data_IF_462487816153
#
_entry.id   IF_462487816153
#
_cell.length_a   1.000
_cell.length_b   1.000
_cell.length_c   1.000
_cell.angle_alpha   90.00
_cell.angle_beta   90.00
_cell.angle_gamma   90.00
#
_symmetry.space_group_name_H-M   'P 1'
#
loop_
_entity.id
_entity.type
_entity.pdbx_description
1 polymer ?
#
# COMPACT_ATOMS: atom_id res chain seq x y z
N UNK A 1 -69.17 53.84 -26.75
CA UNK A 1 -67.88 53.76 -26.45
C UNK A 1 -67.36 51.96 -26.14
N UNK A 2 -66.29 51.79 -27.01
CA UNK A 2 -65.82 50.22 -27.70
C UNK A 2 -65.51 49.62 -26.56
N UNK A 3 -65.60 49.25 -25.12
CA UNK A 3 -64.70 48.20 -23.99
C UNK A 3 -64.04 47.43 -24.53
N UNK A 4 -64.58 46.62 -25.96
CA UNK A 4 -63.77 45.37 -26.44
C UNK A 4 -61.93 45.69 -26.59
N UNK A 5 -61.48 46.79 -27.25
CA UNK A 5 -60.53 47.38 -27.88
C UNK A 5 -59.01 46.93 -26.74
N UNK A 6 -59.75 47.44 -25.03
CA UNK A 6 -58.90 47.46 -24.19
C UNK A 6 -58.32 45.92 -24.01
N UNK A 7 -59.35 44.99 -24.52
CA UNK A 7 -58.55 43.40 -23.71
C UNK A 7 -57.59 43.28 -24.54
N UNK A 8 -57.74 43.50 -26.08
CA UNK A 8 -56.54 42.98 -26.97
C UNK A 8 -55.27 43.82 -26.39
N UNK A 9 -55.10 45.28 -26.14
CA UNK A 9 -53.46 45.20 -25.87
C UNK A 9 -53.38 45.33 -24.68
N UNK A 10 -54.11 44.86 -23.43
CA UNK A 10 -53.67 43.68 -22.66
C UNK A 10 -53.18 42.20 -22.93
N UNK A 11 -53.44 41.86 -23.76
CA UNK A 11 -53.21 40.15 -24.23
C UNK A 11 -52.05 40.22 -25.42
N UNK A 12 -52.33 41.51 -26.03
CA UNK A 12 -50.70 41.43 -26.87
C UNK A 12 -49.31 41.61 -25.57
N UNK A 13 -49.59 42.75 -25.00
CA UNK A 13 -48.81 43.19 -23.71
C UNK A 13 -47.99 41.76 -22.94
N UNK A 14 -49.36 41.32 -22.43
CA UNK A 14 -48.76 39.89 -21.49
C UNK A 14 -48.45 39.17 -22.05
N UNK A 15 -48.49 38.99 -23.66
CA UNK A 15 -47.72 37.90 -24.77
C UNK A 15 -46.31 38.08 -24.98
N UNK A 16 -46.33 39.34 -25.11
CA UNK A 16 -44.44 39.95 -25.47
C UNK A 16 -43.69 39.96 -24.27
N UNK A 17 -44.36 39.58 -23.10
CA UNK A 17 -43.51 39.83 -21.75
C UNK A 17 -43.35 38.27 -21.57
N UNK A 18 -44.24 37.30 -21.73
CA UNK A 18 -43.79 36.01 -21.60
C UNK A 18 -42.62 35.55 -22.35
N UNK A 19 -42.67 36.37 -23.57
CA UNK A 19 -41.96 35.89 -24.73
C UNK A 19 -40.32 36.67 -23.98
N UNK A 20 -40.51 37.98 -23.63
CA UNK A 20 -39.47 38.40 -23.20
C UNK A 20 -38.95 37.55 -21.63
N UNK A 21 -39.87 36.74 -20.91
CA UNK A 21 -39.69 36.30 -19.74
C UNK A 21 -38.61 34.95 -20.42
N UNK A 22 -39.29 33.93 -21.43
CA UNK A 22 -38.87 32.98 -22.15
C UNK A 22 -37.13 33.12 -22.87
N UNK A 23 -36.94 34.32 -23.05
CA UNK A 23 -36.13 35.29 -23.71
C UNK A 23 -34.84 34.76 -22.41
N UNK A 24 -35.21 35.99 -21.62
CA UNK A 24 -34.46 35.84 -20.47
C UNK A 24 -34.12 34.53 -19.76
N UNK A 25 -34.70 33.60 -19.44
CA UNK A 25 -34.56 32.25 -19.21
C UNK A 25 -33.75 31.29 -20.40
N UNK A 26 -34.02 31.78 -21.84
CA UNK A 26 -32.82 31.27 -22.28
C UNK A 26 -31.65 31.76 -22.54
N UNK A 27 -31.61 32.74 -22.46
CA UNK A 27 -30.11 33.71 -22.97
C UNK A 27 -29.18 33.63 -21.14
N UNK A 28 -30.18 34.07 -20.25
CA UNK A 28 -29.38 33.67 -18.79
C UNK A 28 -29.84 32.04 -18.62
N UNK A 29 -30.02 31.09 -19.49
CA UNK A 29 -29.61 29.17 -19.09
C UNK A 29 -28.18 29.69 -18.74
N UNK A 30 -27.95 29.39 -17.38
CA UNK A 30 -26.60 30.21 -16.16
C UNK A 30 -25.57 29.10 -17.12
N UNK A 31 -24.96 29.63 -17.88
CA UNK A 31 -23.68 28.41 -18.45
C UNK A 31 -22.41 28.06 -17.67
N UNK A 32 -23.52 27.99 -16.39
CA UNK A 32 -22.32 26.91 -15.36
C UNK A 32 -22.11 25.58 -15.94
N UNK A 33 -21.22 25.82 -16.49
CA UNK A 33 -20.57 24.96 -16.89
C UNK A 33 -19.57 25.13 -15.27
N UNK A 34 -20.10 23.79 -13.91
CA UNK A 34 -19.16 23.86 -12.86
C UNK A 34 -17.69 24.15 -13.69
N UNK A 35 -16.79 24.78 -13.21
CA UNK A 35 -15.53 24.53 -13.29
C UNK A 35 -15.46 23.74 -12.21
N UNK A 36 -15.24 22.41 -12.94
CA UNK A 36 -14.31 21.03 -11.83
C UNK A 36 -12.98 21.85 -11.18
N UNK A 37 -13.42 22.27 -10.15
CA UNK A 37 -11.87 22.50 -9.50
C UNK A 37 -10.77 22.25 -9.49
N UNK A 38 -9.70 22.42 -9.93
CA UNK A 38 -8.58 21.45 -10.02
C UNK A 38 -8.25 20.42 -8.83
N UNK A 39 -8.21 20.77 -7.65
CA UNK A 39 -8.48 20.23 -6.23
C UNK A 39 -8.95 18.81 -5.83
N UNK A 40 -10.55 19.36 -7.06
CA UNK A 40 -11.58 17.84 -6.35
C UNK A 40 -11.09 17.16 -7.47
N UNK A 41 -10.69 16.96 -8.73
CA UNK A 41 -9.86 16.68 -9.51
C UNK A 41 -8.56 15.48 -8.92
N UNK A 42 -7.84 16.37 -8.12
CA UNK A 42 -6.69 15.65 -7.53
C UNK A 42 -7.37 14.94 -6.23
N UNK A 43 -8.20 15.27 -5.97
CA UNK A 43 -8.64 14.57 -4.56
C UNK A 43 -9.47 12.96 -4.74
N UNK A 44 -10.42 12.75 -6.19
CA UNK A 44 -10.52 11.82 -7.11
C UNK A 44 -9.63 10.58 -7.29
N UNK A 45 -8.12 11.77 -7.42
CA UNK A 45 -7.67 10.17 -8.10
C UNK A 45 -7.01 9.94 -6.87
N UNK A 46 -6.45 10.87 -5.88
CA UNK A 46 -5.95 10.56 -4.51
C UNK A 46 -6.54 9.20 -3.79
N UNK A 47 -7.86 9.60 -3.42
CA UNK A 47 -9.06 8.88 -2.99
C UNK A 47 -9.09 7.43 -3.45
N UNK A 48 -8.87 7.67 -5.41
CA UNK A 48 -8.86 6.39 -6.15
C UNK A 48 -7.65 5.50 -5.52
N UNK A 49 -7.06 5.92 -5.57
CA UNK A 49 -4.89 5.32 -5.14
C UNK A 49 -5.16 4.93 -3.81
N UNK A 50 -5.76 5.68 -2.57
CA UNK A 50 -5.56 5.13 -1.68
C UNK A 50 -6.61 4.08 -1.61
N UNK A 51 -7.63 3.96 -1.86
CA UNK A 51 -9.11 2.84 -1.95
C UNK A 51 -8.41 1.98 -2.30
N UNK A 52 -7.66 1.37 -3.49
CA UNK A 52 -7.74 0.33 -4.44
C UNK A 52 -6.32 0.44 -4.30
N UNK A 53 -4.72 0.57 -4.37
CA UNK A 53 -3.77 0.47 -4.03
C UNK A 53 -3.06 0.13 -2.54
N UNK A 54 -3.92 1.01 -2.25
CA UNK A 54 -3.27 0.64 -0.07
C UNK A 54 -3.24 -0.95 0.04
N UNK A 55 -2.31 -0.93 1.28
CA UNK A 55 -2.12 -1.76 1.91
C UNK A 55 -1.40 -2.21 2.98
N UNK A 56 -1.98 -3.02 4.18
CA UNK A 56 -1.68 -3.15 5.49
C UNK A 56 -0.92 -3.87 5.75
N UNK A 57 -0.04 -3.99 6.29
CA UNK A 57 1.18 -4.85 6.93
C UNK A 57 0.46 -4.82 8.62
N UNK A 58 0.59 -6.11 9.03
CA UNK A 58 0.82 -6.05 10.21
C UNK A 58 2.38 -6.45 10.68
N UNK A 59 3.17 -5.80 11.45
CA UNK A 59 4.83 -6.56 11.73
C UNK A 59 4.53 -7.02 13.40
N UNK A 60 5.08 -7.93 13.88
CA UNK A 60 5.80 -8.25 15.09
C UNK A 60 7.08 -8.11 15.05
N UNK A 61 7.28 -7.23 16.09
CA UNK A 61 8.87 -6.85 16.28
C UNK A 61 9.43 -8.71 17.71
N UNK A 62 10.16 -9.52 16.76
CA UNK A 62 10.91 -11.08 17.56
C UNK A 62 11.86 -10.30 18.39
N UNK A 63 12.07 -10.20 19.59
CA UNK A 63 13.22 -10.04 20.54
C UNK A 63 13.92 -11.62 20.40
N UNK A 64 15.13 -11.45 19.97
CA UNK A 64 15.69 -13.04 20.55
C UNK A 64 16.96 -12.36 21.13
N UNK A 65 17.58 -12.95 22.49
CA UNK A 65 18.35 -13.23 23.44
C UNK A 65 18.81 -14.19 23.43
N UNK A 66 20.22 -14.55 23.88
CA UNK A 66 20.81 -15.40 24.76
C UNK A 66 21.94 -15.34 25.87
N UNK A 67 21.77 -16.75 26.58
CA UNK A 67 22.25 -16.37 27.46
C UNK A 67 24.16 -16.71 27.47
N UNK A 68 24.61 -15.51 27.66
CA UNK A 68 26.20 -15.30 27.72
C UNK A 68 26.66 -16.65 28.56
N UNK A 69 26.40 -17.02 29.23
CA UNK A 69 27.26 -18.13 30.20
C UNK A 69 28.28 -19.27 29.49
N UNK A 70 27.18 -19.09 27.93
CA UNK A 70 28.13 -20.10 27.65
C UNK A 70 28.49 -19.10 25.31
N UNK A 71 29.09 -18.61 25.60
CA UNK A 71 29.57 -17.55 24.27
C UNK A 71 29.21 -18.71 22.70
N UNK A 72 28.49 -18.73 22.38
CA UNK A 72 28.66 -19.39 21.09
C UNK A 72 29.97 -18.93 19.98
N UNK A 73 30.44 -19.30 19.75
CA UNK A 73 31.65 -18.75 18.93
C UNK A 73 31.50 -18.87 17.53
N UNK A 74 31.00 -17.67 17.31
CA UNK A 74 30.36 -17.79 15.80
C UNK A 74 31.42 -17.84 14.58
N UNK A 75 32.84 -17.88 14.99
CA UNK A 75 33.76 -18.39 13.86
C UNK A 75 34.53 -19.58 14.10
N UNK A 76 33.55 -20.60 15.41
CA UNK A 76 33.94 -21.81 15.56
C UNK A 76 33.56 -22.52 14.45
N UNK A 77 34.04 -23.16 13.49
CA UNK A 77 34.01 -23.96 12.19
C UNK A 77 33.65 -25.35 12.82
N UNK A 78 33.82 -25.38 13.86
CA UNK A 78 32.88 -26.82 14.41
C UNK A 78 31.55 -26.54 14.81
N UNK A 79 31.00 -25.48 15.24
CA UNK A 79 29.90 -24.65 15.33
C UNK A 79 28.63 -25.11 14.73
N UNK A 80 28.11 -26.02 14.84
CA UNK A 80 27.26 -26.79 13.70
C UNK A 80 26.04 -25.60 14.30
N UNK A 81 24.94 -25.31 12.83
CA UNK A 81 24.12 -24.46 12.63
C UNK A 81 23.05 -23.95 14.40
N UNK A 82 23.51 -22.24 14.40
CA UNK A 82 22.36 -22.46 15.74
C UNK A 82 21.03 -22.59 15.28
N UNK A 83 19.96 -23.60 15.87
CA UNK A 83 19.01 -23.77 16.17
C UNK A 83 18.29 -22.88 16.68
N UNK A 84 17.55 -21.80 16.34
CA UNK A 84 16.26 -21.43 17.03
C UNK A 84 15.20 -21.69 16.96
N UNK A 85 14.61 -22.60 18.38
CA UNK A 85 13.04 -23.44 18.37
C UNK A 85 12.30 -22.52 19.05
N UNK A 86 11.29 -21.86 18.57
CA UNK A 86 10.33 -20.87 19.58
C UNK A 86 9.18 -21.38 19.39
N UNK A 87 8.63 -21.94 20.68
CA UNK A 87 7.11 -22.87 20.89
C UNK A 87 6.01 -21.59 21.56
N UNK A 88 4.98 -21.74 20.71
CA UNK A 88 3.85 -20.99 21.28
C UNK A 88 4.03 -19.10 20.56
N UNK A 89 2.85 -19.10 19.58
CA UNK A 89 2.87 -17.85 18.98
C UNK A 89 1.22 -17.25 18.99
N UNK A 90 1.18 -15.41 19.87
CA UNK A 90 -0.04 -15.24 20.39
C UNK A 90 -0.90 -14.87 19.49
N UNK A 91 -0.29 -15.53 17.77
CA UNK A 91 -1.66 -15.13 17.29
C UNK A 91 -1.53 -16.58 16.03
N UNK A 92 -3.05 -16.30 15.33
CA UNK A 92 -3.45 -17.70 14.27
C UNK A 92 -2.24 -17.36 12.58
N UNK A 93 -1.33 -17.79 12.53
CA UNK A 93 -0.85 -18.03 11.29
C UNK A 93 -1.05 -18.86 10.51
N UNK A 94 -1.05 -18.50 9.02
CA UNK A 94 -0.96 -19.20 7.98
C UNK A 94 0.58 -19.38 7.01
N UNK A 95 1.19 -20.08 6.81
CA UNK A 95 2.42 -20.17 6.54
C UNK A 95 2.83 -19.48 5.13
N UNK A 96 1.45 -19.40 4.42
CA UNK A 96 1.57 -18.53 3.18
C UNK A 96 1.71 -17.42 2.85
N UNK A 97 1.20 -17.30 4.63
CA UNK A 97 1.01 -15.20 4.25
C UNK A 97 1.85 -14.53 5.19
N UNK A 98 2.73 -15.33 6.27
CA UNK A 98 3.91 -14.92 6.70
C UNK A 98 5.86 -14.75 5.93
N UNK A 99 6.18 -13.48 6.28
CA UNK A 99 7.22 -13.11 5.99
C UNK A 99 8.07 -13.01 7.52
N UNK A 100 9.43 -13.02 7.40
CA UNK A 100 10.15 -12.69 8.62
C UNK A 100 11.80 -12.48 7.78
N UNK A 101 11.88 -10.92 8.77
CA UNK A 101 12.76 -10.02 8.15
C UNK A 101 13.74 -9.91 9.31
N UNK A 102 14.93 -9.55 8.88
CA UNK A 102 15.95 -9.20 10.01
C UNK A 102 15.69 -7.42 10.32
N UNK A 103 16.38 -7.32 10.94
CA UNK A 103 17.05 -5.83 11.56
C UNK A 103 17.44 -4.81 10.49
N UNK A 104 17.43 -5.35 9.35
CA UNK A 104 18.14 -4.03 8.08
C UNK A 104 17.11 -4.67 6.82
N UNK A 105 15.86 -5.20 7.41
CA UNK A 105 14.87 -5.53 6.52
C UNK A 105 14.82 -6.92 5.33
N UNK A 106 16.13 -7.18 5.61
CA UNK A 106 16.53 -8.18 4.75
C UNK A 106 15.40 -9.94 5.11
N UNK A 107 14.96 -10.68 3.89
CA UNK A 107 13.90 -11.72 4.27
C UNK A 107 15.15 -12.95 5.27
N UNK A 108 14.70 -13.50 5.90
CA UNK A 108 15.44 -14.24 6.75
C UNK A 108 14.51 -15.52 6.33
N UNK A 109 15.13 -16.92 6.34
CA UNK A 109 14.69 -18.28 6.27
C UNK A 109 14.09 -18.56 7.63
N UNK A 110 13.15 -18.61 7.90
CA UNK A 110 12.13 -19.42 9.19
C UNK A 110 11.59 -20.77 8.63
N UNK A 111 12.14 -21.91 9.09
CA UNK A 111 10.59 -22.90 9.09
C UNK A 111 9.51 -23.39 9.86
N UNK A 112 8.28 -23.00 9.64
CA UNK A 112 7.32 -22.62 10.46
C UNK A 112 6.52 -24.38 10.63
N UNK A 113 6.29 -25.02 11.50
CA UNK A 113 6.02 -26.47 11.93
C UNK A 113 4.81 -26.08 12.73
N UNK A 114 4.00 -26.72 11.95
CA UNK A 114 2.58 -26.88 12.97
C UNK A 114 2.81 -27.97 13.38
N UNK A 115 2.27 -28.23 15.10
CA UNK A 115 2.17 -29.50 15.58
C UNK A 115 1.30 -30.48 15.77
N UNK A 116 0.03 -29.68 15.89
CA UNK A 116 -1.33 -30.21 15.34
C UNK A 116 -2.19 -29.19 14.96
N UNK A 117 -3.33 -29.73 13.83
CA UNK A 117 -4.12 -28.81 12.98
C UNK A 117 -4.73 -28.43 14.12
N UNK A 118 -5.16 -29.04 15.84
CA UNK A 118 -6.08 -27.96 16.40
C UNK A 118 -5.52 -27.20 17.18
N UNK A 119 -3.82 -27.32 17.75
CA UNK A 119 -3.58 -25.87 18.54
C UNK A 119 -2.96 -25.16 17.29
N UNK A 120 -2.68 -24.23 18.31
CA UNK A 120 -2.29 -23.03 17.09
C UNK A 120 -0.78 -23.05 17.63
N UNK A 121 -0.18 -23.62 18.52
CA UNK A 121 1.55 -24.49 19.00
C UNK A 121 2.47 -24.47 17.32
N UNK A 122 2.86 -23.36 16.88
CA UNK A 122 3.76 -23.37 15.28
C UNK A 122 4.93 -22.93 16.57
N UNK A 123 5.69 -23.51 15.53
CA UNK A 123 7.57 -23.92 15.84
C UNK A 123 8.29 -22.99 14.29
N UNK A 124 8.78 -21.98 14.79
CA UNK A 124 9.76 -21.49 14.65
C UNK A 124 11.14 -22.36 14.18
N UNK A 125 12.09 -22.50 13.16
CA UNK A 125 13.17 -23.04 13.17
C UNK A 125 13.85 -22.02 12.00
N UNK A 126 15.02 -21.92 12.16
CA UNK A 126 15.97 -21.08 11.35
C UNK A 126 17.32 -22.16 11.96
N UNK A 127 18.06 -21.68 10.86
CA UNK A 127 19.80 -22.46 10.58
C UNK A 127 20.40 -20.82 9.97
N UNK A 128 21.55 -20.96 10.42
CA UNK A 128 22.61 -19.98 9.35
C UNK A 128 22.31 -18.60 10.08
N UNK A 129 21.05 -18.49 11.63
CA UNK A 129 21.55 -16.88 11.91
C UNK A 129 22.73 -16.29 12.88
N UNK A 130 23.70 -15.87 12.25
CA UNK A 130 24.65 -15.14 13.53
C UNK A 130 23.81 -14.17 14.61
N UNK A 131 23.96 -14.87 15.68
CA UNK A 131 23.42 -13.99 16.44
C UNK A 131 24.12 -13.22 17.36
N UNK A 132 24.53 -11.77 17.38
CA UNK A 132 25.46 -11.44 17.53
C UNK A 132 25.50 -10.40 19.07
N UNK A 133 24.15 -11.10 19.50
CA UNK A 133 23.84 -9.82 20.67
C UNK A 133 23.16 -10.26 22.02
N UNK A 134 24.18 -10.09 22.53
CA UNK A 134 24.04 -10.58 24.37
C UNK A 134 22.27 -9.92 25.08
N UNK A 135 22.02 -9.81 26.32
CA UNK A 135 21.06 -9.67 26.93
C UNK A 135 20.70 -8.08 26.87
N UNK A 136 21.54 -7.33 26.67
CA UNK A 136 20.78 -6.10 26.65
C UNK A 136 20.61 -5.70 25.01
N UNK A 137 20.96 -6.07 24.17
CA UNK A 137 20.75 -5.48 23.01
C UNK A 137 20.30 -6.61 22.32
N UNK A 138 19.21 -6.88 22.35
CA UNK A 138 18.62 -8.76 21.54
C UNK A 138 18.43 -8.38 20.45
N UNK A 139 18.63 -9.38 19.17
CA UNK A 139 18.80 -9.44 18.01
C UNK A 139 16.79 -9.36 17.24
N UNK A 140 17.05 -8.24 17.11
CA UNK A 140 15.33 -7.65 16.49
C UNK A 140 15.01 -8.41 15.21
N UNK A 141 14.04 -9.32 15.21
CA UNK A 141 13.52 -9.27 13.75
C UNK A 141 12.01 -8.92 14.02
N UNK A 142 11.42 -9.09 11.99
CA UNK A 142 9.85 -8.40 12.22
C UNK A 142 9.51 -9.73 11.38
N UNK A 143 8.43 -9.83 11.77
CA UNK A 143 7.24 -10.83 11.83
C UNK A 143 6.01 -10.30 10.82
N UNK A 144 6.40 -10.18 9.51
CA UNK A 144 5.66 -9.31 8.64
C UNK A 144 4.17 -10.18 8.18
N UNK A 145 2.99 -10.00 8.24
CA UNK A 145 1.63 -10.42 7.82
C UNK A 145 0.81 -9.47 6.79
N UNK A 146 0.15 -10.29 5.74
CA UNK A 146 -1.22 -9.33 5.20
C UNK A 146 -1.85 -10.16 4.69
N UNK A 147 -2.91 -10.20 4.69
CA UNK A 147 -3.67 -10.65 3.91
C UNK A 147 -3.96 -10.65 2.57
N UNK A 148 -2.94 -9.65 2.03
CA UNK A 148 -3.04 -9.65 0.42
C UNK A 148 -1.84 -10.12 0.07
N UNK A 149 -1.11 -10.92 0.99
CA UNK A 149 -0.41 -11.48 0.33
C UNK A 149 0.17 -13.11 0.24
N UNK A 150 0.38 -13.32 -0.62
CA UNK A 150 1.31 -14.86 -0.51
C UNK A 150 2.39 -14.97 -0.68
N UNK A 151 3.00 -15.22 0.23
CA UNK A 151 4.71 -14.68 0.41
C UNK A 151 5.46 -16.32 0.14
N UNK A 152 5.71 -16.45 -0.74
CA UNK A 152 6.55 -17.46 -0.89
C UNK A 152 7.96 -18.03 -0.10
N UNK A 153 6.89 -18.09 1.31
CA UNK A 153 8.51 -18.72 2.45
C UNK A 153 8.58 -20.40 1.30
N UNK A 154 9.97 -20.63 0.84
CA UNK A 154 10.62 -22.24 0.65
C UNK A 154 10.74 -22.35 2.13
N UNK A 155 9.85 -23.08 2.70
CA UNK A 155 9.76 -23.81 3.81
C UNK A 155 10.30 -25.07 3.45
N UNK A 156 11.10 -25.01 2.46
CA UNK A 156 11.56 -26.51 2.15
C UNK A 156 12.18 -27.15 3.55
N UNK A 157 11.90 -28.07 3.90
CA UNK A 157 12.42 -28.98 4.99
C UNK A 157 13.67 -28.56 4.76
N UNK A 158 14.94 -28.11 5.71
CA UNK A 158 16.40 -28.50 5.29
C UNK A 158 16.63 -30.23 5.04
N UNK A 159 17.14 -30.45 4.10
CA UNK A 159 17.78 -31.45 3.33
C UNK A 159 18.21 -32.93 5.05
N UNK A 160 17.34 -33.63 5.32
CA UNK A 160 17.59 -34.44 5.76
C UNK A 160 18.77 -34.97 6.40
N UNK A 161 19.50 -35.10 5.00
CA UNK A 161 21.02 -35.13 5.06
C UNK A 161 22.09 -34.67 5.53
N UNK A 162 21.86 -33.54 6.35
CA UNK A 162 22.46 -32.71 7.17
C UNK A 162 21.82 -33.13 8.45
N UNK A 163 22.89 -33.95 9.46
CA UNK A 163 22.20 -33.93 11.20
C UNK A 163 22.34 -32.72 11.70
N UNK A 164 21.40 -32.21 12.46
CA UNK A 164 21.41 -30.53 13.23
C UNK A 164 21.68 -31.34 14.62
N UNK A 165 22.50 -30.68 15.32
CA UNK A 165 22.46 -30.20 16.79
C UNK A 165 22.75 -28.53 16.89
N UNK A 166 22.19 -28.21 17.88
CA UNK A 166 22.24 -28.53 19.30
C UNK A 166 20.68 -28.20 20.18
N UNK A 167 20.31 -28.91 20.59
CA UNK A 167 19.42 -28.94 21.74
C UNK A 167 19.96 -27.62 23.00
N UNK A 168 18.69 -26.66 22.70
CA UNK A 168 19.33 -26.24 24.51
C UNK A 168 18.09 -25.32 24.38
N UNK A 169 17.34 -25.96 25.32
CA UNK A 169 16.19 -25.39 25.62
C UNK A 169 15.96 -23.97 27.14
N UNK A 170 17.49 -23.93 27.19
CA UNK A 170 17.90 -23.26 28.47
C UNK A 170 18.38 -21.65 28.11
N UNK A 171 18.77 -21.46 26.77
CA UNK A 171 19.77 -20.31 26.83
C UNK A 171 19.30 -19.67 25.47
N UNK A 172 17.84 -19.49 25.08
CA UNK A 172 17.47 -18.15 24.20
C UNK A 172 16.14 -18.06 24.90
N UNK A 173 16.04 -16.60 25.23
CA UNK A 173 14.73 -15.96 25.54
C UNK A 173 14.35 -15.37 24.49
N UNK A 174 13.02 -15.05 24.12
CA UNK A 174 12.17 -14.58 23.18
C UNK A 174 10.87 -13.81 23.58
N UNK A 175 10.88 -12.51 23.15
CA UNK A 175 9.80 -11.55 23.31
C UNK A 175 9.14 -11.32 22.27
N UNK A 176 8.09 -11.16 22.00
CA UNK A 176 7.28 -10.22 20.86
C UNK A 176 7.09 -8.68 21.29
N UNK A 177 7.29 -7.52 20.61
CA UNK A 177 7.12 -6.62 20.81
C UNK A 177 5.44 -6.11 20.37
N UNK A 178 4.93 -5.06 20.68
CA UNK A 178 3.78 -4.37 20.02
C UNK A 178 3.12 -4.46 18.98
N UNK A 179 2.44 -4.66 18.18
CA UNK A 179 2.12 -5.25 17.24
C UNK A 179 2.55 -4.29 16.23
N UNK A 180 2.83 -3.72 15.03
CA UNK A 180 2.77 -2.42 14.29
C UNK A 180 1.92 -2.74 13.04
N UNK A 181 1.35 -1.42 12.62
CA UNK A 181 0.73 -1.40 11.20
C UNK A 181 1.03 -0.56 10.35
N UNK A 182 1.48 -0.84 9.53
CA UNK A 182 2.50 -0.03 8.22
C UNK A 182 1.44 -0.32 7.47
N UNK A 183 0.89 1.17 6.81
CA UNK A 183 -0.45 1.27 5.08
C UNK A 183 1.01 1.94 4.78
N UNK A 184 0.78 1.31 3.39
CA UNK A 184 1.32 2.32 1.90
C UNK A 184 0.65 1.63 0.90
N UNK A 185 1.46 1.58 -0.27
CA UNK A 185 0.79 1.60 -1.79
C UNK A 185 1.55 -0.60 -1.64
N UNK A 186 0.80 -0.80 -2.31
CA UNK A 186 1.34 -2.10 -2.43
C UNK A 186 1.71 -2.44 -3.86
N UNK A 187 3.25 -2.67 -4.10
CA UNK A 187 3.48 -2.86 -5.65
C UNK A 187 2.99 -3.88 -6.44
N UNK A 188 2.44 -4.57 -6.39
CA UNK A 188 1.41 -5.74 -6.92
C UNK A 188 0.21 -4.94 -7.80
N UNK A 189 -0.68 -4.02 -6.79
CA UNK A 189 -1.64 -3.55 -6.47
C UNK A 189 -1.22 -2.90 -7.28
N UNK A 190 -0.21 -1.81 -7.44
CA UNK A 190 0.09 -0.26 -8.37
C UNK A 190 0.44 -1.36 -9.68
N UNK A 191 1.46 -2.60 -10.03
CA UNK A 191 1.11 -2.72 -11.27
C UNK A 191 0.56 -3.81 -11.91
N UNK A 192 -0.75 -4.07 -11.20
CA UNK A 192 -1.67 -4.34 -11.44
C UNK A 192 -2.94 -3.42 -12.10
N UNK A 193 -2.45 -2.29 -11.90
CA UNK A 193 -3.61 -1.04 -12.23
C UNK A 193 -2.80 -0.33 -13.74
N UNK A 194 -1.98 -0.95 -14.23
CA UNK A 194 -1.83 -1.24 -15.84
C UNK A 194 -2.82 -1.53 -16.85
N UNK A 195 -3.96 -1.21 -15.92
CA UNK A 195 -4.97 -1.54 -17.13
C UNK A 195 -5.68 -0.30 -17.77
N UNK A 196 -6.12 -0.56 -18.88
CA UNK A 196 -6.32 0.43 -19.81
C UNK A 196 -6.96 2.06 -19.29
N UNK A 197 -6.17 2.84 -19.70
CA UNK A 197 -6.59 4.56 -19.08
C UNK A 197 -8.28 4.59 -18.76
N UNK A 198 -8.95 4.08 -20.14
CA UNK A 198 -10.26 4.39 -19.69
C UNK A 198 -10.79 3.86 -18.76
N UNK A 199 -10.58 2.41 -18.26
CA UNK A 199 -10.39 1.88 -17.28
C UNK A 199 -10.24 1.99 -15.64
N UNK A 200 -9.08 2.67 -16.09
CA UNK A 200 -8.90 3.89 -14.57
C UNK A 200 -9.78 4.81 -14.65
N UNK A 201 -9.84 5.48 -15.32
CA UNK A 201 -10.91 6.93 -15.20
C UNK A 201 -12.46 6.33 -14.33
N UNK A 202 -12.76 5.20 -15.39
CA UNK A 202 -14.21 4.66 -15.10
C UNK A 202 -14.16 4.38 -13.75
N UNK A 203 -12.54 3.62 -13.34
CA UNK A 203 -12.52 2.77 -11.72
C UNK A 203 -12.26 3.83 -10.84
N UNK A 204 -11.91 4.97 -10.67
CA UNK A 204 -12.09 6.55 -10.35
C UNK A 204 -13.16 7.44 -10.23
N UNK A 205 -13.94 7.41 -11.36
CA UNK A 205 -15.03 7.83 -11.60
C UNK A 205 -14.31 9.22 -11.92
N UNK A 206 -13.57 9.72 -12.74
CA UNK A 206 -12.98 10.76 -13.28
C UNK A 206 -13.59 11.14 -14.85
N UNK A 207 -13.53 12.54 -14.67
CA UNK A 207 -14.72 12.82 -15.70
C UNK A 207 -13.88 12.45 -17.22
N UNK A 208 -14.71 12.30 -18.02
CA UNK A 208 -14.01 11.63 -19.59
C UNK A 208 -13.24 12.54 -20.03
N UNK A 209 -13.97 14.22 -20.00
CA UNK A 209 -13.04 15.18 -20.39
C UNK A 209 -12.23 16.05 -19.92
N UNK A 210 -11.69 15.25 -19.04
CA UNK A 210 -10.49 15.79 -18.05
C UNK A 210 -9.36 14.50 -18.03
N UNK A 211 -8.11 14.91 -17.95
CA UNK A 211 -7.03 13.28 -18.11
C UNK A 211 -6.19 13.98 -16.59
N UNK A 212 -5.36 12.91 -16.94
CA UNK A 212 -4.19 12.93 -15.59
C UNK A 212 -2.91 11.78 -16.02
N UNK A 213 -2.05 12.58 -15.24
CA UNK A 213 -0.95 11.46 -14.79
C UNK A 213 -0.65 11.16 -13.22
N UNK A 214 -0.30 10.22 -13.21
CA UNK A 214 0.68 9.67 -12.10
C UNK A 214 1.99 9.20 -12.28
N UNK A 215 2.84 9.59 -11.51
CA UNK A 215 4.21 9.58 -11.55
C UNK A 215 4.37 9.09 -9.89
N UNK A 216 5.30 7.70 -9.86
CA UNK A 216 5.77 7.47 -8.67
C UNK A 216 7.07 7.13 -8.92
N UNK A 217 7.70 8.05 -8.08
CA UNK A 217 9.76 8.50 -7.32
C UNK A 217 9.91 7.05 -6.39
N UNK A 218 10.79 6.35 -6.76
CA UNK A 218 11.30 5.80 -5.91
C UNK A 218 12.68 6.53 -4.94
N UNK A 219 12.51 6.14 -3.27
CA UNK A 219 13.25 7.35 -2.91
C UNK A 219 13.07 8.94 -3.47
N UNK A 220 14.11 9.94 -2.90
CA UNK A 220 13.87 11.44 -3.03
C UNK A 220 14.30 11.82 -4.34
N UNK A 221 14.88 10.90 -5.34
CA UNK A 221 15.02 11.41 -6.12
C UNK A 221 13.92 11.26 -7.58
N UNK A 222 13.91 12.32 -8.36
CA UNK A 222 12.99 12.35 -9.53
C UNK A 222 13.47 11.40 -10.83
N UNK A 223 14.37 11.52 -10.87
CA UNK A 223 15.49 10.28 -11.98
C UNK A 223 14.52 8.96 -11.96
N UNK A 224 14.52 8.23 -10.21
CA UNK A 224 14.42 6.89 -10.63
C UNK A 224 12.68 6.57 -10.71
N UNK A 225 11.37 6.82 -11.59
CA UNK A 225 10.23 6.54 -11.93
C UNK A 225 10.51 4.98 -12.23
N UNK A 226 9.44 4.42 -10.78
CA UNK A 226 9.22 3.11 -10.63
C UNK A 226 7.61 3.01 -11.27
N UNK A 227 6.82 3.77 -11.33
CA UNK A 227 5.31 3.85 -12.24
C UNK A 227 5.07 5.04 -12.46
N UNK A 228 4.89 4.78 -14.12
CA UNK A 228 4.46 6.07 -15.07
C UNK A 228 2.84 5.87 -15.83
N UNK A 229 1.92 6.25 -15.17
CA UNK A 229 0.60 6.19 -15.42
C UNK A 229 0.37 7.62 -16.64
N UNK A 230 0.52 7.59 -17.97
CA UNK A 230 -0.06 8.85 -18.91
C UNK A 230 -0.04 7.78 -20.17
N UNK A 231 -1.42 8.20 -20.81
CA UNK A 231 -1.89 8.29 -21.92
C UNK A 231 -1.94 9.58 -22.46
N UNK A 232 -1.89 10.59 -22.20
CA UNK A 232 -1.64 12.37 -22.87
C UNK A 232 -0.99 13.13 -22.24
N UNK A 233 0.32 13.76 -22.96
CA UNK A 233 0.76 14.67 -22.50
C UNK A 233 0.02 16.13 -22.66
N UNK A 234 -0.19 17.10 -21.58
CA UNK A 234 -1.09 18.42 -21.40
C UNK A 234 -0.81 18.72 -23.02
N UNK A 235 -1.12 18.96 -23.71
CA UNK A 235 -1.03 20.17 -24.86
C UNK A 235 -0.91 21.45 -24.58
N UNK A 236 -0.04 22.21 -24.97
CA UNK A 236 0.40 23.93 -24.93
C UNK A 236 -0.71 24.64 -24.84
N UNK A 237 -2.32 24.21 -25.23
CA UNK A 237 -3.33 24.95 -25.44
C UNK A 237 -4.26 24.73 -23.97
N UNK A 238 -3.82 23.44 -22.68
CA UNK A 238 -4.15 23.63 -21.62
C UNK A 238 -3.77 24.40 -20.75
N UNK A 239 -4.33 25.35 -19.87
CA UNK A 239 -4.06 26.89 -19.70
C UNK A 239 -4.16 26.20 -18.09
N UNK A 240 -4.43 25.50 -17.46
CA UNK A 240 -4.41 24.95 -16.04
C UNK A 240 -3.94 23.47 -15.77
N UNK A 241 -3.24 23.41 -15.42
CA UNK A 241 -2.24 21.62 -15.04
C UNK A 241 -2.33 22.08 -13.21
N UNK A 242 -3.03 21.41 -12.62
CA UNK A 242 -3.03 21.36 -11.42
C UNK A 242 -1.61 19.61 -10.81
N UNK A 243 -1.32 20.19 -9.89
CA UNK A 243 -0.42 19.25 -9.29
C UNK A 243 -0.34 19.20 -7.68
N UNK A 244 -0.58 17.57 -7.60
CA UNK A 244 -0.04 17.58 -6.04
C UNK A 244 0.40 16.17 -5.88
N UNK A 245 1.68 16.78 -4.99
CA UNK A 245 2.49 15.81 -4.62
C UNK A 245 2.93 14.91 -2.95
N UNK A 246 3.24 14.15 -2.68
CA UNK A 246 3.22 13.20 -1.34
C UNK A 246 4.20 12.47 -1.75
N UNK A 247 4.80 12.13 0.15
CA UNK A 247 5.54 10.67 0.04
C UNK A 247 4.61 9.81 0.70
N UNK A 248 5.13 8.67 0.36
CA UNK A 248 4.51 7.60 0.73
C UNK A 248 5.31 6.54 0.80
N UNK A 249 4.85 4.88 1.42
CA UNK A 249 5.76 4.08 1.22
C UNK A 249 5.32 2.97 0.32
N UNK A 250 6.07 2.67 -0.51
CA UNK A 250 5.63 1.52 -1.39
C UNK A 250 6.31 -0.25 -0.34
N UNK A 251 5.20 -0.71 -0.34
CA UNK A 251 5.21 -2.75 -0.01
C UNK A 251 5.50 -3.33 -1.20
N UNK A 252 6.45 -4.02 -1.08
CA UNK A 252 6.63 -5.15 -1.99
C UNK A 252 6.17 -6.48 -1.96
N UNK A 253 6.04 -7.18 -2.34
CA UNK A 253 5.70 -8.76 -2.47
C UNK A 253 6.37 -9.51 -1.22
N UNK A 254 7.43 -9.28 -0.85
CA UNK A 254 8.43 -9.70 0.54
C UNK A 254 7.98 -8.94 1.65
N UNK A 255 7.11 -7.73 1.48
CA UNK A 255 6.83 -7.19 3.13
C UNK A 255 8.02 -6.02 3.08
N UNK A 256 9.01 -6.16 2.08
CA UNK A 256 10.18 -4.96 2.67
C UNK A 256 9.64 -3.74 1.88
N UNK A 257 9.49 -2.50 2.54
CA UNK A 257 9.42 -1.54 2.38
C UNK A 257 10.23 -0.35 1.43
N UNK A 258 9.62 0.82 0.50
CA UNK A 258 10.42 1.72 0.09
C UNK A 258 10.28 3.00 0.16
N UNK A 259 10.75 3.89 0.31
CA UNK A 259 10.32 5.55 0.57
C UNK A 259 9.76 5.92 -0.41
N UNK A 260 8.89 6.18 -1.30
CA UNK A 260 7.97 6.28 -2.25
C UNK A 260 7.65 8.13 -2.23
N UNK A 261 7.48 8.85 -3.66
CA UNK A 261 6.67 10.19 -3.64
C UNK A 261 6.16 10.07 -4.63
N UNK A 262 4.56 9.95 -4.66
CA UNK A 262 3.95 10.28 -5.82
C UNK A 262 3.07 12.04 -6.39
N UNK A 263 3.82 11.45 -7.53
CA UNK A 263 3.09 13.10 -8.44
C UNK A 263 2.02 12.99 -9.18
N UNK A 264 0.71 13.50 -8.62
CA UNK A 264 -0.66 13.55 -9.84
C UNK A 264 -0.69 14.96 -10.62
N UNK A 265 -0.73 14.93 -11.62
CA UNK A 265 -1.30 16.19 -12.42
C UNK A 265 -2.72 16.18 -13.14
N UNK A 266 -3.39 16.66 -13.16
CA UNK A 266 -5.18 17.13 -13.82
C UNK A 266 -4.78 18.02 -15.05
N UNK A 267 -5.68 17.99 -15.84
CA UNK A 267 -6.14 18.80 -16.90
C UNK A 267 -7.43 18.65 -17.15
#
# INVERSE_FOLDING_TARGET
MKKGVSYIDVAISAGIFILYLLFIFVTLRPGIKEDISGEYLLQIISSGLNNKISMNISKYPLFINYHTENPIDPWDPNNEDVIVELKGFPFNWTENKTNILDKYYAPVIFNITRHDLNTLNLTLKTRNIILNSPLDDPDVFFLSYSEDFNFSADFSLPSETQTPRIISENNFYFRFGTKEIIFGIGEEKLNNTNDDYQQLKQKFNFPEDKDFIIIVYEGKSPNNIIYSYSKIIPTETEKHIFVLQWSDILIKKDGTTIPIIINIRTW
#
